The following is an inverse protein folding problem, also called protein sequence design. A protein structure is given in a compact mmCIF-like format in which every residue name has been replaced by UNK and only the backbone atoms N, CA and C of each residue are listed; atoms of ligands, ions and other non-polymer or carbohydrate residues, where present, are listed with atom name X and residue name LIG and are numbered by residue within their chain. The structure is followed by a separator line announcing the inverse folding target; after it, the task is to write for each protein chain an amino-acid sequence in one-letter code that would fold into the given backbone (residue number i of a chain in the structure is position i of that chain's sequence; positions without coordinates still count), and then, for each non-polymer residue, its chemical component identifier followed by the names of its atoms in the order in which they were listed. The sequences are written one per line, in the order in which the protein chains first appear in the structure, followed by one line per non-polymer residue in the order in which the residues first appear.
data_IF_684894858013
#
_entry.id   IF_684894858013
#
_cell.length_a   1.000
_cell.length_b   1.000
_cell.length_c   1.000
_cell.angle_alpha   90.00
_cell.angle_beta   90.00
_cell.angle_gamma   90.00
#
_symmetry.space_group_name_H-M   'P 1'
#
loop_
_entity.id
_entity.type
_entity.pdbx_description
1 polymer ?
#
# COMPACT_ATOMS: atom_id res chain seq x y z
N UNK A 1 12.06 6.15 1.15
CA UNK A 1 11.77 7.47 1.32
C UNK A 1 10.51 6.89 2.08
N UNK A 2 9.51 6.26 2.33
CA UNK A 2 7.86 6.34 2.86
C UNK A 2 8.66 5.93 4.25
N UNK A 3 9.58 5.25 4.40
CA UNK A 3 10.05 4.63 6.12
C UNK A 3 10.28 5.87 6.33
N UNK A 4 11.61 6.86 5.93
CA UNK A 4 11.78 8.04 6.36
C UNK A 4 11.03 9.12 6.64
N UNK A 5 9.96 9.56 5.74
CA UNK A 5 8.60 10.55 5.81
C UNK A 5 7.75 11.07 7.04
N UNK A 6 7.15 8.77 7.38
CA UNK A 6 6.54 8.68 7.83
C UNK A 6 6.49 8.87 9.53
N UNK A 7 7.93 9.02 10.06
CA UNK A 7 7.81 9.97 11.75
C UNK A 7 7.18 11.63 11.66
N UNK A 8 8.03 11.96 10.04
CA UNK A 8 7.76 13.55 10.19
C UNK A 8 6.32 13.66 10.07
N UNK A 9 5.40 12.81 9.02
CA UNK A 9 4.10 12.96 8.87
C UNK A 9 3.44 12.46 10.22
N UNK A 10 3.63 11.97 11.24
CA UNK A 10 2.99 11.91 12.55
C UNK A 10 1.93 10.16 11.71
N UNK A 11 2.89 9.86 11.47
CA UNK A 11 2.14 8.52 10.24
C UNK A 11 2.63 7.08 10.67
N UNK A 12 1.90 5.98 11.46
CA UNK A 12 2.06 5.10 11.80
C UNK A 12 1.50 4.20 10.56
N UNK A 13 2.13 3.01 9.91
CA UNK A 13 1.86 2.64 9.09
C UNK A 13 1.43 1.14 9.15
N UNK A 14 1.03 1.06 10.89
CA UNK A 14 0.07 -0.20 11.22
C UNK A 14 -1.07 0.75 11.59
N UNK A 15 -2.21 -0.40 10.93
CA UNK A 15 -3.55 0.40 10.90
C UNK A 15 -3.38 1.62 9.47
N UNK A 16 -2.63 1.63 8.86
CA UNK A 16 -3.03 2.44 8.05
C UNK A 16 -4.01 1.99 6.29
N UNK A 17 -4.49 2.26 5.87
CA UNK A 17 -5.36 2.34 4.59
C UNK A 17 -4.65 2.93 3.80
N UNK A 18 -3.76 1.78 2.47
CA UNK A 18 -3.25 2.49 1.52
C UNK A 18 -3.53 2.34 0.70
N UNK A 19 -3.54 3.37 -1.12
CA UNK A 19 -3.75 2.44 -2.44
C UNK A 19 -2.71 2.71 -2.73
N UNK A 20 -2.05 2.09 -3.78
CA UNK A 20 -1.38 1.94 -4.71
C UNK A 20 -1.31 1.91 -5.94
N UNK A 21 -1.23 2.98 -6.78
CA UNK A 21 -1.00 3.30 -7.92
C UNK A 21 0.60 2.93 -8.70
N UNK A 22 0.42 2.23 -9.77
CA UNK A 22 1.21 1.91 -10.14
C UNK A 22 1.70 -0.07 -10.14
N UNK A 23 0.88 -0.44 -10.10
CA UNK A 23 0.98 -2.05 -9.35
C UNK A 23 2.13 -3.17 -10.17
N UNK A 24 2.92 -2.55 -10.94
CA UNK A 24 4.04 -3.56 -11.60
C UNK A 24 5.31 -3.66 -10.79
N UNK A 25 6.47 -4.02 -11.38
CA UNK A 25 7.41 -4.83 -11.00
C UNK A 25 7.60 -3.94 -8.82
N UNK A 26 7.80 -3.00 -8.96
CA UNK A 26 7.90 -1.63 -7.73
C UNK A 26 6.57 -1.57 -6.69
N UNK A 27 5.19 -1.43 -7.32
CA UNK A 27 4.49 -1.27 -6.83
C UNK A 27 3.82 -2.92 -6.39
N UNK A 28 3.49 -4.17 -6.72
CA UNK A 28 3.89 -4.84 -5.94
C UNK A 28 5.16 -5.07 -4.73
N UNK A 29 6.34 -4.84 -4.61
CA UNK A 29 7.00 -4.63 -3.27
C UNK A 29 6.38 -3.91 -2.10
N UNK A 30 6.30 -2.43 -2.71
CA UNK A 30 5.69 -1.54 -1.47
C UNK A 30 4.77 -1.87 -1.49
N UNK A 31 3.88 -2.94 -2.02
CA UNK A 31 2.06 -3.20 -1.54
C UNK A 31 2.62 -4.15 -0.12
N UNK A 32 3.38 -4.75 -0.77
CA UNK A 32 4.35 -6.26 0.64
C UNK A 32 4.76 -6.06 1.49
N UNK A 33 5.61 -4.66 1.03
CA UNK A 33 6.57 -4.18 2.67
C UNK A 33 5.62 -2.82 3.30
N UNK A 34 4.37 -2.43 2.95
CA UNK A 34 3.44 -1.90 3.44
C UNK A 34 2.34 -2.72 4.57
N UNK A 35 2.30 -3.66 3.57
CA UNK A 35 1.40 -4.67 4.28
C UNK A 35 2.31 -5.77 5.33
N UNK A 36 3.15 -5.65 5.28
CA UNK A 36 4.14 -6.75 6.43
C UNK A 36 4.37 -5.08 7.62
N UNK A 37 4.13 -4.20 7.14
CA UNK A 37 4.45 -2.71 8.51
C UNK A 37 3.05 -2.73 8.69
N UNK A 38 2.15 -3.57 8.79
CA UNK A 38 0.71 -3.39 9.03
C UNK A 38 -0.49 -2.78 8.42
N UNK A 39 0.18 -2.10 6.97
CA UNK A 39 -1.03 -1.63 6.15
C UNK A 39 -1.83 -2.16 6.10
N UNK A 40 -3.07 -1.74 5.73
CA UNK A 40 -4.03 -2.66 4.97
C UNK A 40 -3.83 -2.27 3.00
N UNK A 41 -3.31 -2.47 2.28
CA UNK A 41 -3.48 -2.37 0.78
C UNK A 41 -5.39 -2.42 0.47
N UNK A 42 -5.79 -1.08 0.44
CA UNK A 42 -7.52 -1.29 -0.31
C UNK A 42 -7.29 -0.96 -1.34
N UNK A 43 -6.72 -0.55 -1.86
CA UNK A 43 -6.64 0.04 -3.81
C UNK A 43 -5.29 -0.93 -4.64
N UNK A 44 -5.46 -1.13 -5.49
CA UNK A 44 -4.07 -1.09 -6.29
C UNK A 44 -4.68 -0.61 -7.80
N UNK A 45 -3.81 0.11 -8.43
CA UNK A 45 -4.26 0.71 -10.14
C UNK A 45 -2.83 0.59 -10.78
N UNK A 46 -3.10 0.22 -11.97
CA UNK A 46 -2.22 0.05 -13.09
C UNK A 46 -2.85 1.22 -14.34
N UNK A 47 -1.51 0.86 -15.63
CA UNK A 47 -2.81 0.61 -16.40
C UNK A 47 -3.56 0.04 -17.24
N UNK A 48 -3.79 -1.13 -16.65
CA UNK A 48 -4.78 -1.71 -17.27
C UNK A 48 -6.21 -2.20 -16.45
N UNK A 49 -5.97 -1.28 -14.77
CA UNK A 49 -7.46 -0.65 -14.21
C UNK A 49 -7.13 -0.56 -13.33
N UNK A 50 -8.09 -0.53 -12.35
CA UNK A 50 -7.97 -0.43 -10.58
C UNK A 50 -8.96 -1.18 -10.05
N UNK A 51 -8.84 -1.80 -8.73
CA UNK A 51 -8.99 -2.68 -7.95
C UNK A 51 -8.96 -2.21 -6.76
N UNK A 52 -10.30 -2.13 -6.37
CA UNK A 52 -10.91 -1.45 -4.59
C UNK A 52 -11.37 -2.69 -3.68
N UNK A 53 -10.83 -2.46 -2.70
CA UNK A 53 -11.38 -3.67 -1.80
C UNK A 53 -11.45 -2.81 -0.28
N UNK A 54 -12.28 -2.67 0.67
CA UNK A 54 -12.52 -2.02 1.73
C UNK A 54 -11.94 -2.81 2.98
N UNK A 55 -12.46 -4.19 2.54
CA UNK A 55 -11.79 -5.01 3.42
C UNK A 55 -9.78 -5.14 3.61
N UNK A 56 -9.59 -5.21 2.27
CA UNK A 56 -8.18 -5.37 2.27
C UNK A 56 -8.12 -6.47 0.84
N UNK A 57 -7.27 -5.74 0.09
CA UNK A 57 -6.43 -6.71 -1.10
C UNK A 57 -5.79 -7.55 -0.64
N UNK A 58 -6.00 -8.79 -0.98
CA UNK A 58 -4.92 -10.11 -0.67
C UNK A 58 -4.15 -10.37 -1.43
N UNK A 59 -2.62 -9.98 -1.21
CA UNK A 59 -1.53 -9.70 -2.07
C UNK A 59 -0.50 -10.99 -1.68
N UNK A 60 -1.55 -12.65 -1.67
CA UNK A 60 -0.49 -13.56 -1.81
C UNK A 60 0.53 -13.89 -3.03
#
# INVERSE_FOLDING_TARGET
MAESAAPHCGFEFAGARVAIHGYGAVGRHAARFLARRGATVVGAADSAGTLADASGIDLA
#
